data_IF_869267534680
#
_entry.id   IF_869267534680
#
_cell.length_a   1.000
_cell.length_b   1.000
_cell.length_c   1.000
_cell.angle_alpha   90.00
_cell.angle_beta   90.00
_cell.angle_gamma   90.00
#
_symmetry.space_group_name_H-M   'P 1'
#
loop_
_entity.id
_entity.type
_entity.pdbx_description
1 polymer ?
#
# COMPACT_ATOMS: atom_id res chain seq x y z
N UNK A 1 -9.48 -11.05 -9.88
CA UNK A 1 -9.92 -9.49 -9.92
C UNK A 1 -9.60 -8.49 -8.60
N UNK A 2 -9.37 -9.11 -7.47
CA UNK A 2 -8.67 -8.19 -6.15
C UNK A 2 -7.14 -7.52 -6.39
N UNK A 3 -6.43 -8.60 -6.78
CA UNK A 3 -5.23 -8.29 -7.18
C UNK A 3 -4.88 -7.09 -8.05
N UNK A 4 -5.62 -6.93 -9.44
CA UNK A 4 -5.38 -5.81 -10.16
C UNK A 4 -5.65 -4.22 -9.34
N UNK A 5 -6.76 -4.51 -8.45
CA UNK A 5 -7.12 -3.36 -7.62
C UNK A 5 -5.65 -2.55 -6.94
N UNK A 6 -5.42 -4.10 -5.69
CA UNK A 6 -4.21 -4.01 -4.85
C UNK A 6 -3.19 -3.60 -5.94
N UNK A 7 -2.57 -3.64 -6.59
CA UNK A 7 -1.54 -3.41 -7.99
C UNK A 7 -1.57 -1.80 -8.72
N UNK A 8 -3.14 -1.74 -8.82
CA UNK A 8 -3.25 -0.61 -9.23
C UNK A 8 -3.12 1.22 -8.20
N UNK A 9 -3.45 0.50 -7.54
CA UNK A 9 -3.90 1.60 -6.24
C UNK A 9 -2.40 1.53 -5.79
N UNK A 10 -1.25 1.01 -5.56
CA UNK A 10 -0.06 0.68 -4.94
C UNK A 10 0.63 1.53 -6.54
N UNK A 11 0.53 1.27 -7.61
CA UNK A 11 0.82 2.77 -8.81
C UNK A 11 0.68 3.82 -8.25
N UNK A 12 -0.76 4.19 -8.12
CA UNK A 12 -1.50 5.68 -7.94
C UNK A 12 -0.62 6.06 -6.44
N UNK A 13 -0.81 5.67 -5.65
CA UNK A 13 -0.03 6.29 -4.56
C UNK A 13 1.54 6.37 -4.63
N UNK A 14 2.01 5.01 -5.34
CA UNK A 14 3.15 5.45 -5.56
C UNK A 14 3.88 6.60 -6.06
N UNK A 15 3.18 7.04 -7.26
CA UNK A 15 3.30 8.27 -8.37
C UNK A 15 2.71 9.39 -7.41
N UNK A 16 1.50 8.99 -6.91
CA UNK A 16 1.23 10.58 -5.87
C UNK A 16 2.26 10.93 -4.74
N UNK A 17 2.80 9.95 -4.18
CA UNK A 17 3.80 10.52 -3.10
C UNK A 17 4.99 10.73 -3.58
N UNK A 18 6.00 9.95 -4.58
CA UNK A 18 7.05 10.14 -4.97
C UNK A 18 7.22 10.62 -5.98
N UNK A 19 6.61 10.93 -7.14
CA UNK A 19 6.84 11.25 -8.42
C UNK A 19 7.13 13.05 -7.97
N UNK A 20 8.03 13.56 -8.55
CA UNK A 20 8.74 14.89 -8.26
C UNK A 20 7.79 16.28 -8.37
N UNK A 21 6.57 15.74 -8.84
CA UNK A 21 5.35 16.85 -9.44
C UNK A 21 4.33 17.06 -8.34
N UNK A 22 4.12 16.06 -7.46
CA UNK A 22 3.47 16.04 -6.45
C UNK A 22 3.33 16.45 -5.21
N UNK A 23 3.73 17.97 -4.85
CA UNK A 23 3.62 18.55 -3.78
C UNK A 23 3.11 18.87 -2.83
N UNK A 24 1.71 17.81 -2.93
CA UNK A 24 0.40 18.11 -2.17
C UNK A 24 0.31 16.91 -1.12
N UNK A 25 1.15 16.96 -0.37
CA UNK A 25 1.20 16.38 0.93
C UNK A 25 0.01 15.61 1.55
N UNK A 26 -0.73 16.93 1.62
CA UNK A 26 -2.61 16.45 2.43
C UNK A 26 -3.39 15.55 1.09
N UNK A 27 -2.96 16.20 0.20
CA UNK A 27 -3.39 15.12 -0.90
C UNK A 27 -3.55 13.96 -1.40
N UNK A 28 -1.74 13.79 -1.11
CA UNK A 28 -1.53 12.28 -1.71
C UNK A 28 -2.00 11.40 -0.03
N UNK A 29 -2.07 12.43 1.19
CA UNK A 29 -2.74 11.73 2.93
C UNK A 29 -4.23 11.27 2.67
N UNK A 30 -4.47 11.94 1.85
CA UNK A 30 -6.23 11.96 1.91
C UNK A 30 -6.71 10.91 0.89
N UNK A 31 -6.31 10.96 -0.27
CA UNK A 31 -6.05 9.94 -1.07
C UNK A 31 -6.02 8.44 -0.65
N UNK A 32 -4.50 8.31 0.18
CA UNK A 32 -4.16 7.04 0.82
C UNK A 32 -5.22 6.45 2.19
N UNK A 33 -5.93 7.83 2.87
CA UNK A 33 -6.81 7.07 3.45
C UNK A 33 -8.46 6.96 2.59
N UNK A 34 -8.65 7.36 1.34
CA UNK A 34 -9.55 7.00 0.93
C UNK A 34 -9.03 5.22 0.24
N UNK A 35 -8.08 5.37 -0.45
CA UNK A 35 -7.97 3.57 -0.87
C UNK A 35 -7.80 2.57 0.64
N UNK A 36 -7.22 3.22 1.77
CA UNK A 36 -7.23 2.43 2.41
C UNK A 36 -8.59 1.89 3.94
N UNK A 37 -9.16 3.09 3.93
CA UNK A 37 -10.66 2.87 4.50
C UNK A 37 -11.59 2.46 4.26
N UNK A 38 -12.34 3.68 2.89
CA UNK A 38 -13.23 3.34 2.18
C UNK A 38 -13.36 2.03 1.06
N UNK A 39 -12.15 1.60 0.84
CA UNK A 39 -11.94 0.71 -0.83
C UNK A 39 -11.09 -0.53 -0.03
N UNK A 40 -10.74 -0.26 1.27
CA UNK A 40 -10.22 -1.46 1.82
C UNK A 40 -8.90 -1.92 1.48
N UNK A 41 -8.46 -1.79 1.35
CA UNK A 41 -6.99 -1.29 0.56
C UNK A 41 -5.85 -3.05 1.05
N UNK A 42 -5.81 -2.27 2.20
CA UNK A 42 -5.04 -3.50 3.23
C UNK A 42 -6.37 -4.89 3.90
N UNK A 43 -7.08 -4.60 3.42
CA UNK A 43 -7.95 -6.40 4.01
C UNK A 43 -7.19 -7.33 3.44
N UNK A 44 -6.61 -7.14 2.21
CA UNK A 44 -5.88 -8.39 1.22
C UNK A 44 -4.28 -8.17 1.10
N UNK A 45 -3.90 -8.18 2.22
CA UNK A 45 -2.40 -8.04 2.83
C UNK A 45 -1.33 -8.81 2.12
N UNK A 46 -1.99 -9.87 1.28
CA UNK A 46 -0.91 -10.99 0.25
C UNK A 46 -1.08 -9.76 -0.93
N UNK A 47 -2.40 -9.50 -1.54
CA UNK A 47 -2.25 -8.65 -2.72
C UNK A 47 -1.57 -7.44 -2.72
N UNK A 48 -1.37 -6.66 -1.39
CA UNK A 48 -0.52 -5.50 -1.78
C UNK A 48 0.88 -5.82 -1.41
N UNK A 49 1.60 -7.25 -0.58
CA UNK A 49 2.53 -7.35 -0.42
C UNK A 49 3.00 -7.76 -2.18
N UNK A 50 2.21 -8.58 -2.61
CA UNK A 50 2.77 -8.86 -3.96
C UNK A 50 2.90 -7.65 -4.94
N UNK A 51 1.95 -7.13 -5.08
CA UNK A 51 1.58 -5.19 -5.64
C UNK A 51 2.76 -4.44 -4.98
N UNK A 52 3.34 -4.69 -3.72
CA UNK A 52 4.61 -3.58 -3.34
C UNK A 52 5.86 -4.03 -4.31
N UNK A 53 5.88 -5.45 -4.37
CA UNK A 53 7.16 -6.20 -4.73
C UNK A 53 6.97 -6.13 -5.90
N UNK A 54 6.27 -5.89 -7.10
CA UNK A 54 6.17 -5.88 -8.65
C UNK A 54 6.78 -4.51 -8.97
N UNK A 55 5.72 -3.80 -8.21
CA UNK A 55 6.26 -1.72 -8.39
C UNK A 55 7.46 -1.34 -7.46
N UNK A 56 7.75 -2.14 -6.69
CA UNK A 56 9.30 -1.56 -6.02
C UNK A 56 8.93 -0.20 -5.02
N UNK A 57 7.55 -0.66 -4.63
CA UNK A 57 6.86 0.53 -3.97
C UNK A 57 7.27 0.42 -2.43
N UNK A 58 8.12 -0.02 -2.15
CA UNK A 58 8.74 -0.35 -0.43
C UNK A 58 8.47 0.91 0.18
N UNK A 59 8.67 1.84 -0.31
CA UNK A 59 8.11 3.35 0.34
C UNK A 59 6.84 3.63 0.84
N UNK A 60 6.03 2.49 0.35
CA UNK A 60 4.48 2.83 0.90
C UNK A 60 4.30 2.45 2.12
N UNK A 61 5.10 1.19 2.94
CA UNK A 61 4.79 0.44 4.20
C UNK A 61 4.97 1.44 4.98
N UNK A 62 5.64 2.63 4.91
CA UNK A 62 5.81 3.35 6.28
C UNK A 62 4.46 4.56 6.10
N UNK A 63 3.69 4.73 4.98
CA UNK A 63 2.81 5.56 4.82
C UNK A 63 1.20 4.72 5.37
N UNK A 64 1.69 3.45 4.99
CA UNK A 64 0.41 2.63 4.87
C UNK A 64 -0.09 2.36 6.73
N UNK A 65 1.31 2.35 7.74
CA UNK A 65 1.68 2.42 8.92
C UNK A 65 0.92 3.28 9.91
N UNK A 66 0.67 4.41 8.94
CA UNK A 66 0.14 5.53 10.13
C UNK A 66 -1.67 5.12 10.20
N UNK A 67 -2.03 4.88 8.85
CA UNK A 67 -3.52 3.96 9.01
C UNK A 67 -3.85 2.39 9.68
N UNK A 68 -2.91 1.69 9.75
CA UNK A 68 -3.31 0.24 10.11
C UNK A 68 -1.73 -0.09 10.05
N UNK A 69 -0.99 -0.32 11.28
CA UNK A 69 -0.03 -0.58 11.98
C UNK A 69 0.14 -2.52 11.80
N UNK A 70 -1.14 -3.14 12.22
CA UNK A 70 -0.91 -3.77 11.87
C UNK A 70 -1.09 -5.24 10.91
N UNK A 71 -1.97 -4.67 9.81
CA UNK A 71 -1.72 -5.00 8.27
C UNK A 71 -0.72 -4.56 7.44
N UNK A 72 0.15 -3.68 8.04
CA UNK A 72 1.98 -3.35 7.78
C UNK A 72 2.63 -4.62 8.38
N UNK A 73 2.60 -5.17 9.31
CA UNK A 73 2.84 -6.24 10.16
C UNK A 73 2.82 -7.61 9.02
N UNK A 74 1.50 -7.59 8.92
CA UNK A 74 1.00 -8.97 7.73
C UNK A 74 1.43 -8.95 6.27
N UNK A 75 1.66 -7.62 5.80
CA UNK A 75 2.35 -7.65 4.30
C UNK A 75 3.57 -7.66 4.18
N UNK A 76 4.68 -7.25 5.77
CA UNK A 76 5.82 -7.29 5.15
C UNK A 76 6.28 -8.84 6.13
N UNK A 77 5.09 -9.50 6.56
CA UNK A 77 5.33 -11.04 6.74
C UNK A 77 5.11 -11.83 5.55
N UNK A 78 4.53 -11.32 4.59
CA UNK A 78 4.19 -11.78 3.08
C UNK A 78 5.35 -11.63 2.33
N UNK A 79 5.58 -10.86 2.71
CA UNK A 79 6.89 -9.91 1.28
C UNK A 79 8.44 -10.86 1.86
N UNK A 80 8.75 -11.20 3.37
CA UNK A 80 9.53 -11.94 4.23
C UNK A 80 9.49 -13.32 3.73
N UNK A 81 8.51 -13.83 3.14
CA UNK A 81 8.05 -15.27 3.11
C UNK A 81 7.84 -15.75 4.29
N UNK A 82 7.99 -15.42 5.45
CA UNK A 82 7.09 -16.06 6.53
C UNK A 82 5.68 -15.92 6.91
N UNK A 83 5.82 -16.99 6.28
CA UNK A 83 3.92 -17.50 6.42
C UNK A 83 3.47 -17.89 8.42
N UNK A 84 3.17 -17.06 9.15
CA UNK A 84 3.16 -17.68 10.54
C UNK A 84 2.27 -19.22 10.50
N UNK A 85 2.83 -20.27 10.28
CA UNK A 85 2.21 -21.36 10.17
C UNK A 85 1.73 -21.62 11.73
#
# INVERSE_FOLDING_TARGET
MKYNFASDAVDVLSQLFFKRTTKHEYLAMSTAQFYIEELRLLEDTEAVAHAIENHEAWALIPIFRLFDNRACDDIECNLSGKVYL
#
